data_IF_373771087444
#
_entry.id   IF_373771087444
#
_cell.length_a   1.000
_cell.length_b   1.000
_cell.length_c   1.000
_cell.angle_alpha   90.00
_cell.angle_beta   90.00
_cell.angle_gamma   90.00
#
_symmetry.space_group_name_H-M   'P 1'
#
loop_
_entity.id
_entity.type
_entity.pdbx_description
1 polymer ?
#
# COMPACT_ATOMS: atom_id res chain seq x y z
N UNK A 1 43.23 20.40 -56.61
CA UNK A 1 41.65 19.46 -56.14
C UNK A 1 41.75 19.39 -54.85
N UNK A 2 40.74 19.74 -54.53
CA UNK A 2 39.88 19.59 -53.35
C UNK A 2 39.89 18.94 -53.23
N UNK A 3 39.98 17.76 -52.24
CA UNK A 3 38.96 17.37 -51.67
C UNK A 3 38.83 17.07 -50.33
N UNK A 4 37.54 17.62 -50.30
CA UNK A 4 36.50 18.05 -49.17
C UNK A 4 36.25 16.51 -48.56
N UNK A 5 36.62 16.29 -47.53
CA UNK A 5 36.07 15.21 -46.53
C UNK A 5 34.90 15.90 -45.66
N UNK A 6 33.83 15.61 -46.32
CA UNK A 6 32.49 15.77 -45.28
C UNK A 6 32.53 14.89 -44.29
N UNK A 7 33.25 15.10 -42.83
CA UNK A 7 33.30 14.14 -41.57
C UNK A 7 31.62 14.65 -41.42
N UNK A 8 30.69 13.96 -41.39
CA UNK A 8 29.04 13.81 -41.14
C UNK A 8 29.62 13.32 -39.86
N UNK A 9 29.31 14.21 -38.28
CA UNK A 9 29.29 13.74 -37.04
C UNK A 9 28.02 13.92 -37.18
N UNK A 10 27.94 12.52 -36.54
CA UNK A 10 26.45 11.80 -36.64
C UNK A 10 26.62 12.02 -35.20
N UNK A 11 25.65 12.50 -34.43
CA UNK A 11 25.46 13.02 -32.97
C UNK A 11 24.53 12.42 -32.45
N UNK A 12 25.05 10.85 -32.19
CA UNK A 12 24.03 10.07 -31.49
C UNK A 12 23.85 10.38 -29.94
N UNK A 13 22.35 10.99 -30.03
CA UNK A 13 21.55 11.33 -28.78
C UNK A 13 21.38 10.09 -28.28
N UNK A 14 22.42 10.01 -27.23
CA UNK A 14 21.48 8.83 -26.53
C UNK A 14 20.42 9.30 -25.47
N UNK A 15 19.45 9.37 -25.46
CA UNK A 15 18.36 9.29 -24.93
C UNK A 15 18.36 8.54 -23.84
N UNK A 16 19.48 8.71 -22.59
CA UNK A 16 19.41 8.38 -21.43
C UNK A 16 17.53 7.77 -20.58
N UNK A 17 17.36 6.59 -21.13
CA UNK A 17 15.81 6.79 -20.47
C UNK A 17 16.60 6.54 -18.34
N UNK A 18 15.49 7.29 -18.10
CA UNK A 18 15.95 7.27 -16.38
C UNK A 18 14.84 5.93 -16.77
N UNK A 19 15.95 4.87 -15.45
CA UNK A 19 15.44 3.54 -15.18
C UNK A 19 14.15 3.67 -14.16
N UNK A 20 12.76 3.54 -14.97
CA UNK A 20 11.91 3.43 -14.30
C UNK A 20 11.63 3.00 -13.01
N UNK A 21 11.92 4.02 -12.13
CA UNK A 21 11.92 4.24 -10.32
C UNK A 21 10.71 3.45 -10.78
N UNK A 22 10.27 2.73 -9.90
CA UNK A 22 9.10 1.50 -9.17
C UNK A 22 8.60 2.84 -8.32
N UNK A 23 7.71 3.44 -8.56
CA UNK A 23 7.51 4.40 -6.97
C UNK A 23 6.85 3.44 -6.09
N UNK A 24 7.48 3.24 -4.85
CA UNK A 24 6.92 2.66 -3.99
C UNK A 24 5.68 3.52 -3.39
N UNK A 25 4.47 2.69 -3.81
CA UNK A 25 3.53 3.44 -3.73
C UNK A 25 3.27 3.24 -1.68
N UNK A 26 3.16 4.27 -0.85
CA UNK A 26 2.57 4.09 0.79
C UNK A 26 1.32 4.49 0.14
N UNK A 27 -0.01 3.49 0.25
CA UNK A 27 -1.05 3.56 0.57
C UNK A 27 -2.10 3.64 1.88
N UNK A 28 -2.84 3.81 2.01
CA UNK A 28 -3.78 3.46 3.15
C UNK A 28 -5.11 3.04 3.01
N UNK A 29 -5.27 2.26 3.55
CA UNK A 29 -6.74 0.98 3.70
C UNK A 29 -7.07 0.84 4.98
N UNK A 30 -8.21 1.05 4.75
CA UNK A 30 -9.38 0.61 6.60
C UNK A 30 -10.15 -0.74 6.28
N UNK A 31 -10.02 -1.17 7.28
CA UNK A 31 -11.23 -2.60 7.05
C UNK A 31 -10.66 -3.21 8.54
N UNK A 32 -11.31 -4.45 8.47
CA UNK A 32 -11.64 -5.40 9.47
C UNK A 32 -9.91 -6.35 9.90
N UNK A 33 -9.66 -6.33 10.76
CA UNK A 33 -8.50 -6.54 11.11
C UNK A 33 -8.75 -8.30 11.60
N UNK A 34 -8.25 -9.59 11.06
CA UNK A 34 -8.26 -10.82 10.91
C UNK A 34 -7.21 -11.51 11.23
N UNK A 35 -6.87 -12.42 12.22
CA UNK A 35 -5.95 -13.81 12.31
C UNK A 35 -6.17 -14.63 11.53
N UNK A 36 -5.14 -15.36 10.76
CA UNK A 36 -5.74 -16.71 9.59
C UNK A 36 -4.81 -17.74 10.04
N UNK A 37 -5.10 -18.41 10.83
CA UNK A 37 -3.81 -19.11 11.22
C UNK A 37 -2.60 -18.50 11.98
N UNK A 38 -1.03 -17.96 10.81
CA UNK A 38 -0.05 -17.71 11.54
C UNK A 38 -0.53 -16.33 10.79
N UNK A 39 -1.10 -15.67 9.70
CA UNK A 39 -1.26 -14.60 8.86
C UNK A 39 -2.21 -13.46 9.52
N UNK A 40 -1.73 -12.16 9.17
CA UNK A 40 -2.76 -11.17 9.55
C UNK A 40 -3.74 -10.89 7.96
N UNK A 41 -4.76 -10.24 8.43
CA UNK A 41 -5.10 -10.27 6.84
C UNK A 41 -6.76 -8.99 7.55
N UNK A 42 -6.79 -7.95 6.22
CA UNK A 42 -7.40 -7.16 6.66
C UNK A 42 -8.67 -7.34 5.64
N UNK A 43 -9.88 -7.46 5.86
CA UNK A 43 -11.20 -7.89 5.28
C UNK A 43 -12.07 -6.95 5.52
N UNK A 44 -12.93 -7.10 4.16
CA UNK A 44 -13.73 -5.69 4.03
C UNK A 44 -13.10 -4.55 3.64
N UNK A 45 -12.27 -4.55 3.10
CA UNK A 45 -11.13 -3.11 3.22
C UNK A 45 -11.42 -2.02 2.01
N UNK A 46 -11.23 -1.30 2.42
CA UNK A 46 -11.63 0.22 1.05
C UNK A 46 -10.51 -0.37 0.40
N UNK A 47 -10.43 0.83 -1.09
CA UNK A 47 -9.29 0.27 -2.21
C UNK A 47 -8.37 1.40 -1.17
N UNK A 48 -7.31 0.45 -2.00
CA UNK A 48 -5.76 1.59 -1.69
C UNK A 48 -6.01 2.74 -2.07
N UNK A 49 -5.83 4.07 -0.91
CA UNK A 49 -5.60 5.03 -1.43
C UNK A 49 -4.12 5.66 -1.30
N UNK A 50 -3.69 6.60 -2.23
CA UNK A 50 -1.87 7.14 -1.68
C UNK A 50 -2.46 8.26 -0.49
N UNK A 51 -0.87 7.76 0.28
CA UNK A 51 -0.77 8.17 1.64
C UNK A 51 0.32 8.79 1.46
N UNK A 52 0.41 10.26 2.03
CA UNK A 52 1.94 10.91 2.09
C UNK A 52 2.64 10.77 2.80
N UNK A 53 1.95 10.88 4.43
CA UNK A 53 2.36 10.70 5.86
C UNK A 53 2.50 8.83 6.18
N UNK A 54 3.51 9.70 7.03
CA UNK A 54 3.87 8.24 8.36
C UNK A 54 3.29 7.56 8.94
N UNK A 55 2.04 8.68 9.23
CA UNK A 55 0.90 8.22 10.68
C UNK A 55 -0.22 8.75 10.15
N UNK A 56 -1.33 7.98 10.50
CA UNK A 56 -2.87 7.73 9.29
C UNK A 56 -3.26 9.80 10.72
N UNK A 57 -3.39 10.54 9.71
CA UNK A 57 -3.91 11.51 10.04
C UNK A 57 -5.07 11.54 10.58
N UNK A 58 -5.80 12.48 11.80
CA UNK A 58 -7.33 12.41 12.36
C UNK A 58 -8.40 12.09 10.98
N UNK A 59 -7.86 12.67 10.33
CA UNK A 59 -9.22 13.06 9.23
C UNK A 59 -9.15 11.39 7.82
N UNK A 60 -8.42 10.70 8.58
CA UNK A 60 -8.02 9.62 7.67
C UNK A 60 -8.95 8.39 8.42
N UNK A 61 -9.29 8.49 9.80
CA UNK A 61 -9.69 7.84 10.81
C UNK A 61 -11.37 7.72 10.93
N UNK A 62 -11.64 6.80 10.32
CA UNK A 62 -13.46 6.91 9.99
C UNK A 62 -14.37 6.74 11.45
N UNK A 63 -15.04 7.33 11.62
CA UNK A 63 -15.94 6.65 12.76
C UNK A 63 -17.00 5.96 12.94
N UNK A 64 -16.88 5.10 11.73
CA UNK A 64 -17.69 3.60 11.70
C UNK A 64 -16.99 2.93 10.64
N UNK A 65 -17.05 2.05 11.09
CA UNK A 65 -16.97 0.72 10.11
C UNK A 65 -17.08 0.96 8.45
N UNK A 66 -16.04 1.36 7.37
CA UNK A 66 -16.28 1.76 6.05
C UNK A 66 -16.75 -0.36 5.22
N UNK A 67 -17.82 -0.10 4.47
CA UNK A 67 -18.13 -1.51 4.07
C UNK A 67 -17.33 -1.53 2.55
N UNK A 68 -15.98 -1.83 2.98
CA UNK A 68 -14.84 -2.54 2.14
C UNK A 68 -15.48 -3.56 1.18
N UNK A 69 -14.22 -3.99 0.39
CA UNK A 69 -14.96 -5.46 -0.88
C UNK A 69 -13.44 -6.22 -0.81
N UNK A 70 -12.33 -5.25 -0.41
CA UNK A 70 -11.14 -6.20 -0.77
C UNK A 70 -10.76 -6.68 0.49
N UNK A 71 -9.79 -7.67 0.35
CA UNK A 71 -8.79 -8.62 1.62
C UNK A 71 -7.32 -7.79 1.63
N UNK A 72 -6.48 -7.61 1.69
CA UNK A 72 -5.04 -7.45 2.03
C UNK A 72 -4.65 -8.58 3.08
N UNK A 73 -3.11 -9.06 2.44
CA UNK A 73 -2.27 -10.00 3.56
C UNK A 73 -1.59 -8.72 4.61
N UNK A 74 -1.39 -8.77 5.69
CA UNK A 74 -0.49 -8.20 6.55
C UNK A 74 1.00 -8.55 6.30
N UNK A 75 2.52 -7.79 6.07
CA UNK A 75 3.74 -8.07 6.23
C UNK A 75 4.04 -6.83 6.71
N UNK A 76 5.30 -7.59 7.17
CA UNK A 76 6.28 -6.64 8.29
C UNK A 76 5.50 -6.15 9.45
N UNK A 77 4.68 -6.85 10.21
CA UNK A 77 3.93 -6.43 11.23
C UNK A 77 4.56 -6.90 12.26
N UNK A 78 5.77 -7.31 12.80
CA UNK A 78 6.91 -7.20 13.97
C UNK A 78 6.72 -6.76 15.03
N UNK A 79 6.84 -5.38 14.41
CA UNK A 79 6.64 -4.09 15.15
C UNK A 79 5.77 -3.53 15.81
N UNK A 80 4.11 -4.10 15.39
CA UNK A 80 2.97 -3.68 15.47
C UNK A 80 2.26 -4.74 16.25
N UNK A 81 1.11 -4.51 17.36
CA UNK A 81 0.57 -4.99 18.05
C UNK A 81 -0.56 -5.30 17.57
N UNK A 82 -0.96 -6.44 16.37
CA UNK A 82 -1.68 -6.40 15.65
C UNK A 82 -2.67 -7.41 16.70
N UNK A 83 -2.39 -8.48 17.82
CA UNK A 83 -3.58 -9.43 18.69
C UNK A 83 -4.31 -8.06 19.38
N UNK A 84 -3.27 -7.18 19.88
CA UNK A 84 -4.56 -5.96 20.64
C UNK A 84 -5.56 -5.39 19.64
N UNK A 85 -5.67 -5.24 18.80
CA UNK A 85 -6.48 -5.25 17.50
C UNK A 85 -7.38 -5.61 16.62
N UNK A 86 -7.57 -7.09 17.11
CA UNK A 86 -8.04 -8.16 15.90
C UNK A 86 -9.65 -7.88 16.47
N UNK A 87 -9.93 -8.31 15.54
CA UNK A 87 -11.54 -8.23 15.23
C UNK A 87 -11.64 -6.94 15.34
N UNK A 88 -11.05 -6.07 15.19
CA UNK A 88 -11.58 -4.33 14.87
C UNK A 88 -10.96 -3.61 13.95
N UNK A 89 -12.03 -2.72 13.51
CA UNK A 89 -11.44 -1.71 12.48
C UNK A 89 -10.50 -1.16 12.68
N UNK A 90 -9.30 -1.40 11.89
CA UNK A 90 -7.88 -0.46 11.63
C UNK A 90 -7.64 0.16 10.51
N UNK A 91 -6.57 1.25 10.27
CA UNK A 91 -6.48 1.76 9.20
C UNK A 91 -5.12 1.49 9.30
N UNK A 92 -4.93 0.97 7.93
CA UNK A 92 -3.36 0.30 7.45
C UNK A 92 -2.68 1.32 6.79
N UNK A 93 -1.19 1.47 6.95
CA UNK A 93 -0.94 2.37 6.24
C UNK A 93 0.82 1.31 5.51
N UNK A 94 1.14 1.91 4.47
CA UNK A 94 2.03 0.91 3.84
C UNK A 94 2.37 0.60 2.61
N UNK A 95 3.46 -0.08 2.25
CA UNK A 95 3.89 -0.62 0.82
C UNK A 95 2.98 -1.29 0.42
N UNK A 96 2.53 -1.45 -1.04
CA UNK A 96 1.13 -1.80 -1.75
C UNK A 96 2.13 -2.91 -2.48
N UNK A 97 1.66 -3.76 -2.33
CA UNK A 97 2.19 -4.96 -3.01
C UNK A 97 1.03 -5.57 -3.59
N UNK A 98 0.98 -5.31 -5.28
CA UNK A 98 -0.06 -6.17 -6.18
C UNK A 98 0.39 -7.90 -6.16
N UNK A 99 -0.43 -8.46 -6.24
CA UNK A 99 -0.56 -10.00 -6.18
C UNK A 99 -2.10 -10.47 -6.40
N UNK A 100 -1.68 -12.07 -6.42
CA UNK A 100 -3.39 -12.26 -6.68
C UNK A 100 -4.04 -12.16 -5.13
N UNK A 101 -4.03 -12.51 -4.31
CA UNK A 101 -3.76 -11.39 -2.96
C UNK A 101 -2.99 -10.53 -2.60
N UNK A 102 -3.28 -9.07 -2.64
CA UNK A 102 -2.50 -8.01 -2.93
C UNK A 102 -1.91 -7.70 -1.14
N UNK A 103 -0.69 -7.87 -1.24
CA UNK A 103 0.13 -7.54 0.33
C UNK A 103 0.09 -5.94 0.56
N UNK A 104 0.47 -5.31 1.98
CA UNK A 104 0.52 -4.27 2.34
C UNK A 104 1.86 -5.01 3.55
N UNK A 105 2.94 -4.22 3.22
CA UNK A 105 4.43 -4.13 4.01
C UNK A 105 4.15 -2.73 4.87
N UNK A 106 3.34 -3.58 6.22
CA UNK A 106 2.84 -2.31 6.90
C UNK A 106 3.49 -1.42 7.92
N UNK A 107 3.67 0.02 7.52
CA UNK A 107 4.27 1.28 8.28
C UNK A 107 3.51 1.51 9.21
N UNK A 108 2.44 1.67 9.63
CA UNK A 108 1.50 2.32 10.75
C UNK A 108 0.18 1.83 10.59
N UNK A 109 -0.29 1.19 12.00
CA UNK A 109 -1.13 0.77 12.61
C UNK A 109 -2.05 0.84 13.21
N UNK A 110 -3.42 1.61 12.97
CA UNK A 110 -3.85 2.24 14.26
C UNK A 110 -5.67 1.73 14.32
N UNK A 111 -6.15 1.51 15.29
CA UNK A 111 -7.12 1.24 15.62
C UNK A 111 -8.19 2.28 15.35
N UNK A 112 -9.40 2.36 14.67
CA UNK A 112 -10.06 2.96 14.07
C UNK A 112 -11.50 3.02 14.80
N UNK A 113 -11.70 1.79 14.85
CA UNK A 113 -13.37 1.48 15.37
C UNK A 113 -13.01 0.17 16.62
N UNK A 114 -14.09 -0.07 17.08
CA UNK A 114 -13.72 -0.88 18.80
C UNK A 114 -14.14 -2.72 17.66
N UNK A 115 -15.12 -2.41 16.27
CA UNK A 115 -16.04 -3.36 15.70
C UNK A 115 -15.43 -3.16 14.44
N UNK A 116 -15.80 -4.59 13.59
CA UNK A 116 -15.80 -4.63 12.17
C UNK A 116 -16.99 -4.25 11.63
N UNK A 117 -17.32 -3.86 10.59
CA UNK A 117 -18.96 -3.74 9.57
C UNK A 117 -19.36 -4.94 9.79
N UNK A 118 -20.76 -4.79 10.13
CA UNK A 118 -21.62 -6.10 10.20
C UNK A 118 -21.81 -6.74 8.54
N UNK A 119 -21.07 -8.17 8.75
CA UNK A 119 -21.50 -9.15 7.54
C UNK A 119 -19.30 -9.26 6.91
N UNK A 120 -19.00 -8.34 8.14
CA UNK A 120 -17.02 -8.80 7.70
C UNK A 120 -16.88 -9.91 7.43
N UNK A 121 -15.82 -10.85 6.84
CA UNK A 121 -15.70 -12.24 7.01
C UNK A 121 -15.12 -12.29 8.25
N UNK A 122 -14.62 -13.63 8.82
CA UNK A 122 -14.04 -13.85 9.72
C UNK A 122 -13.12 -14.77 8.84
#
# INVERSE_FOLDING_TARGET
>A
MICRVFTTFMIAAFLSQAPATKKIDIVSVTGCLREHGSNWVLVAATDPTPSSANQAPAAEIPPAPPAGKNTFRLIGISEFNLPQMKDRTVVIRGLFIKDKVSRINVTSAVEAVASCAPGAPK
#
